data_IF_582597090600
#
_entry.id   IF_582597090600
#
_cell.length_a   1.000
_cell.length_b   1.000
_cell.length_c   1.000
_cell.angle_alpha   90.00
_cell.angle_beta   90.00
_cell.angle_gamma   90.00
#
_symmetry.space_group_name_H-M   'P 1'
#
loop_
_entity.id
_entity.type
_entity.pdbx_description
1 polymer ?
#
# COMPACT_ATOMS: atom_id res chain seq x y z
N UNK A 1 -61.62 6.80 -17.92
CA UNK A 1 -61.06 7.05 -16.83
C UNK A 1 -59.40 6.67 -17.28
N UNK A 2 -58.70 7.60 -17.34
CA UNK A 2 -56.91 7.16 -17.70
C UNK A 2 -56.27 7.07 -16.32
N UNK A 3 -55.76 5.98 -16.02
CA UNK A 3 -54.99 5.78 -15.13
C UNK A 3 -53.26 6.78 -14.95
N UNK A 4 -53.05 7.39 -14.25
CA UNK A 4 -51.94 8.65 -14.50
C UNK A 4 -50.94 7.05 -13.60
N UNK A 5 -49.73 6.87 -14.08
CA UNK A 5 -48.68 6.24 -13.86
C UNK A 5 -47.70 6.96 -12.17
N UNK A 6 -47.95 6.59 -11.32
CA UNK A 6 -46.86 7.31 -10.07
C UNK A 6 -45.78 7.11 -10.47
N UNK A 7 -45.08 8.77 -10.46
CA UNK A 7 -43.73 8.64 -10.92
C UNK A 7 -42.89 8.72 -9.50
N UNK A 8 -41.92 7.55 -9.85
CA UNK A 8 -41.15 7.08 -8.63
C UNK A 8 -40.62 8.20 -8.73
N UNK A 9 -39.83 8.49 -7.30
CA UNK A 9 -38.38 10.02 -7.52
C UNK A 9 -37.33 9.02 -7.72
N UNK A 10 -36.90 9.04 -8.46
CA UNK A 10 -35.53 8.74 -8.76
C UNK A 10 -34.39 9.46 -7.36
N UNK A 11 -33.73 8.41 -7.03
CA UNK A 11 -32.76 9.01 -5.76
C UNK A 11 -31.60 9.43 -6.40
N UNK A 12 -31.33 11.12 -6.28
CA UNK A 12 -29.97 11.26 -6.92
C UNK A 12 -29.12 10.78 -6.31
N UNK A 13 -27.89 10.75 -7.21
CA UNK A 13 -26.90 10.30 -6.30
C UNK A 13 -26.27 11.97 -5.60
N UNK A 14 -25.97 11.57 -4.38
CA UNK A 14 -25.59 12.51 -3.18
C UNK A 14 -24.45 13.17 -4.23
N UNK A 15 -24.95 14.89 -4.68
CA UNK A 15 -23.57 16.02 -5.54
C UNK A 15 -22.46 15.36 -4.43
N UNK A 16 -21.36 15.42 -4.97
CA UNK A 16 -20.02 15.59 -4.67
C UNK A 16 -20.05 17.27 -3.94
N UNK A 17 -19.70 17.58 -2.89
CA UNK A 17 -20.47 18.67 -2.48
C UNK A 17 -19.81 19.65 -3.01
N UNK A 18 -19.91 20.77 -3.35
CA UNK A 18 -19.89 22.01 -4.23
C UNK A 18 -18.56 22.50 -3.89
N UNK A 19 -17.34 22.11 -4.47
CA UNK A 19 -16.18 22.91 -4.58
C UNK A 19 -15.29 21.76 -3.90
N UNK A 20 -15.68 20.25 -3.71
CA UNK A 20 -14.32 19.56 -3.41
C UNK A 20 -13.64 19.47 -4.73
N UNK A 21 -12.20 19.21 -4.32
CA UNK A 21 -11.18 18.96 -4.94
C UNK A 21 -11.11 17.82 -5.84
N UNK A 22 -10.98 17.21 -7.07
CA UNK A 22 -10.77 15.98 -7.83
C UNK A 22 -9.34 15.45 -7.37
N UNK A 23 -9.57 14.79 -6.52
CA UNK A 23 -7.60 13.89 -6.52
C UNK A 23 -6.99 13.05 -7.34
N UNK A 24 -6.00 13.39 -7.63
CA UNK A 24 -4.86 12.06 -8.26
C UNK A 24 -4.43 11.56 -7.65
N UNK A 25 -3.80 10.47 -7.87
CA UNK A 25 -2.78 9.48 -7.20
C UNK A 25 -1.55 10.65 -6.40
N UNK A 26 -1.06 10.61 -5.46
CA UNK A 26 -0.18 11.44 -4.51
C UNK A 26 1.22 10.82 -5.14
N UNK A 27 1.67 9.87 -5.52
CA UNK A 27 2.83 9.05 -6.01
C UNK A 27 3.03 8.63 -7.13
N UNK A 28 4.23 9.19 -8.05
CA UNK A 28 4.97 8.35 -9.10
C UNK A 28 5.40 7.18 -8.85
N UNK A 29 4.66 6.18 -8.66
CA UNK A 29 4.62 4.49 -9.01
C UNK A 29 3.62 3.45 -9.51
N UNK A 30 4.09 2.66 -10.34
CA UNK A 30 2.41 1.85 -10.58
C UNK A 30 2.13 0.62 -9.37
N UNK A 31 1.05 1.36 -8.71
CA UNK A 31 0.26 1.02 -7.81
C UNK A 31 -0.19 -0.50 -8.19
N UNK A 32 0.18 -1.41 -7.35
CA UNK A 32 -0.13 -2.87 -7.37
C UNK A 32 1.28 -3.92 -7.70
N UNK A 33 2.00 -2.59 -8.14
CA UNK A 33 3.60 -3.27 -8.50
C UNK A 33 5.08 -2.58 -8.21
N UNK A 34 5.01 -1.63 -7.82
CA UNK A 34 6.26 -0.80 -7.53
C UNK A 34 5.80 -0.48 -6.16
N UNK A 35 4.33 -0.13 -5.75
CA UNK A 35 3.82 0.51 -4.57
C UNK A 35 2.46 0.10 -4.07
N UNK A 36 2.07 -0.08 -3.31
CA UNK A 36 0.65 -0.75 -2.85
C UNK A 36 0.13 0.49 -2.01
N UNK A 37 -1.19 0.59 -2.03
CA UNK A 37 -2.11 0.92 -1.18
C UNK A 37 -2.09 -0.18 0.22
N UNK A 38 -1.58 0.08 1.37
CA UNK A 38 -1.37 -0.48 2.35
C UNK A 38 -2.43 -0.68 3.84
N UNK A 39 -2.54 0.86 4.21
CA UNK A 39 -3.65 0.97 4.98
C UNK A 39 -4.37 2.19 4.21
N UNK A 40 -6.43 1.89 4.61
CA UNK A 40 -7.00 2.76 4.32
C UNK A 40 -7.81 3.21 5.93
N UNK A 41 -7.93 4.13 5.65
CA UNK A 41 -8.79 5.53 6.53
C UNK A 41 -9.54 4.61 7.21
N UNK A 42 -9.51 4.59 8.48
CA UNK A 42 -10.70 3.67 9.33
C UNK A 42 -11.79 4.60 9.66
N UNK A 43 -12.98 3.31 8.50
CA UNK A 43 -14.30 3.93 8.86
C UNK A 43 -14.72 3.64 9.80
N UNK A 44 -14.78 2.88 10.79
CA UNK A 44 -15.42 2.25 12.01
C UNK A 44 -14.52 2.40 13.17
N UNK A 45 -13.73 3.04 13.81
CA UNK A 45 -12.48 3.67 15.24
C UNK A 45 -13.37 2.66 16.16
N UNK A 46 -12.79 2.27 16.84
CA UNK A 46 -12.91 1.06 17.70
C UNK A 46 -12.22 -0.26 17.89
N UNK A 47 -12.70 -1.31 18.15
CA UNK A 47 -12.46 -2.64 17.81
C UNK A 47 -13.24 -3.38 16.96
N UNK A 48 -13.95 -2.76 16.19
CA UNK A 48 -14.45 -3.01 14.48
C UNK A 48 -13.75 -2.36 13.59
N UNK A 49 -12.16 -2.06 13.78
CA UNK A 49 -12.10 -1.31 12.61
C UNK A 49 -11.87 -2.02 11.42
N UNK A 50 -12.49 -1.39 10.67
CA UNK A 50 -12.58 -1.82 9.09
C UNK A 50 -12.42 -0.72 8.18
N UNK A 51 -11.90 -0.80 6.67
CA UNK A 51 -11.51 0.17 5.79
C UNK A 51 -13.02 0.52 5.01
N UNK A 52 -13.34 0.95 4.29
CA UNK A 52 -13.81 1.35 3.45
C UNK A 52 -15.02 0.31 2.39
N UNK A 53 -13.72 -0.38 2.50
CA UNK A 53 -14.68 -1.97 1.64
C UNK A 53 -14.61 -2.87 2.61
N UNK A 54 -15.09 -2.46 3.83
CA UNK A 54 -15.19 -3.61 5.12
C UNK A 54 -13.75 -4.44 5.14
N UNK A 55 -12.76 -4.36 4.50
CA UNK A 55 -11.26 -5.10 4.70
C UNK A 55 -11.05 -5.08 6.05
N UNK A 56 -9.35 -5.18 6.13
CA UNK A 56 -8.93 -5.21 7.86
C UNK A 56 -7.44 -4.48 7.34
N UNK A 57 -7.49 -4.14 6.11
CA UNK A 57 -6.16 -2.85 5.49
C UNK A 57 -6.37 -1.72 6.52
N UNK A 58 -6.74 -1.44 7.57
CA UNK A 58 -6.31 -0.12 8.79
C UNK A 58 -5.93 -0.77 9.86
N UNK A 59 -6.14 0.36 10.77
CA UNK A 59 -5.84 -0.13 12.25
C UNK A 59 -6.97 1.16 13.07
N UNK A 60 -6.70 1.13 14.18
CA UNK A 60 -7.91 1.98 14.78
C UNK A 60 -7.39 3.35 14.76
N UNK A 61 -8.50 3.72 14.60
CA UNK A 61 -7.97 5.42 14.31
C UNK A 61 -7.32 5.94 13.22
N UNK A 62 -6.51 5.15 12.47
CA UNK A 62 -5.76 5.13 11.34
C UNK A 62 -6.84 6.58 10.33
N UNK A 63 -6.02 7.78 9.98
CA UNK A 63 -7.02 9.07 9.70
C UNK A 63 -6.20 9.24 7.90
N UNK A 64 -5.79 8.95 7.19
CA UNK A 64 -5.18 8.30 6.04
C UNK A 64 -5.25 7.50 4.78
N UNK A 65 -4.58 7.07 3.74
CA UNK A 65 -4.33 6.37 2.95
C UNK A 65 -2.44 6.34 2.64
N UNK A 66 -2.34 5.19 2.93
CA UNK A 66 -0.90 4.87 2.88
C UNK A 66 -0.29 4.30 1.55
N UNK A 67 0.45 4.71 1.37
CA UNK A 67 0.99 4.44 -0.25
C UNK A 67 2.44 3.75 0.31
N UNK A 68 2.28 2.59 0.28
CA UNK A 68 3.68 1.27 0.61
C UNK A 68 4.80 1.18 -0.66
N UNK A 69 5.91 1.43 -0.04
CA UNK A 69 7.34 1.19 -0.67
C UNK A 69 7.46 -0.83 -0.60
N UNK A 70 7.79 -1.73 -1.45
CA UNK A 70 8.29 -2.89 -1.13
C UNK A 70 9.28 -2.62 -0.18
N UNK A 71 10.22 -2.09 0.46
CA UNK A 71 11.29 -1.73 0.96
C UNK A 71 12.14 -0.76 0.85
N UNK A 72 13.01 -0.69 2.01
CA UNK A 72 13.85 0.57 1.83
C UNK A 72 15.02 0.94 1.15
N UNK A 73 15.31 -0.17 0.04
CA UNK A 73 15.94 0.03 -1.67
C UNK A 73 15.80 0.70 -2.14
N UNK A 74 14.27 1.48 -2.71
CA UNK A 74 13.16 1.79 -3.27
C UNK A 74 13.12 2.97 -2.97
N UNK A 75 12.69 2.79 -1.35
CA UNK A 75 12.66 4.09 -0.61
C UNK A 75 14.16 5.16 -0.72
N UNK A 76 15.53 4.58 -0.81
CA UNK A 76 16.51 5.23 -1.48
C UNK A 76 17.18 5.55 -2.61
N UNK A 77 16.51 4.72 -4.21
CA UNK A 77 16.14 4.99 -5.20
C UNK A 77 15.44 6.37 -5.28
N UNK A 78 14.58 6.52 -4.34
CA UNK A 78 13.54 7.41 -4.39
C UNK A 78 12.38 7.59 -5.09
N UNK A 79 10.77 7.67 -4.99
CA UNK A 79 9.90 7.53 -5.25
C UNK A 79 9.13 9.41 -4.86
N UNK A 80 8.47 9.75 -5.75
CA UNK A 80 8.27 11.04 -6.15
C UNK A 80 6.59 11.37 -5.21
N UNK A 81 6.80 11.79 -4.08
CA UNK A 81 5.45 12.05 -4.11
C UNK A 81 4.92 13.65 -4.85
N UNK A 82 3.70 13.43 -5.42
CA UNK A 82 3.08 14.80 -5.85
C UNK A 82 1.90 14.93 -5.12
N UNK A 83 1.60 16.48 -5.56
CA UNK A 83 0.54 17.26 -5.55
C UNK A 83 -0.88 16.21 -6.11
N UNK A 84 -1.72 16.14 -5.48
CA UNK A 84 -3.15 15.14 -5.01
C UNK A 84 -4.23 16.07 -6.47
N UNK A 85 -4.10 17.73 -6.07
CA UNK A 85 -4.85 18.34 -6.74
C UNK A 85 -4.58 19.98 -6.79
N UNK A 86 -4.94 20.92 -7.42
CA UNK A 86 -4.16 22.02 -7.64
C UNK A 86 -4.30 23.32 -6.13
N UNK A 87 -3.35 23.60 -5.79
CA UNK A 87 -3.30 24.70 -4.27
C UNK A 87 -2.25 25.45 -4.24
N UNK A 88 -2.68 25.62 -3.00
CA UNK A 88 -1.18 26.43 -2.35
C UNK A 88 -0.68 25.79 -1.18
N UNK A 89 0.79 25.39 -1.26
CA UNK A 89 1.49 24.76 0.14
C UNK A 89 1.15 26.42 1.43
N UNK A 90 0.60 25.41 2.33
CA UNK A 90 0.59 26.29 3.36
C UNK A 90 1.25 25.86 4.35
N UNK A 91 1.74 24.89 4.92
CA UNK A 91 3.22 24.35 5.90
C UNK A 91 3.60 22.67 5.09
N UNK A 92 5.11 23.05 5.76
CA UNK A 92 5.90 22.42 5.70
C UNK A 92 7.11 21.77 7.21
N UNK A 93 7.04 20.88 7.11
CA UNK A 93 8.28 20.41 8.16
C UNK A 93 8.91 19.35 7.56
N UNK A 94 10.31 19.37 7.39
CA UNK A 94 11.62 18.15 7.29
C UNK A 94 12.61 18.21 8.89
N UNK A 95 13.55 17.59 8.26
CA UNK A 95 14.62 17.51 8.90
C UNK A 95 14.17 16.03 10.16
N UNK A 96 13.08 15.55 10.13
CA UNK A 96 13.11 14.41 10.66
C UNK A 96 13.88 13.06 10.18
N UNK A 97 14.83 12.56 10.73
CA UNK A 97 15.32 10.83 10.13
C UNK A 97 14.16 10.06 9.83
N UNK A 98 14.53 9.21 8.55
CA UNK A 98 13.61 8.40 8.13
C UNK A 98 14.72 7.05 9.05
N UNK A 99 13.50 6.73 10.06
CA UNK A 99 13.82 5.87 11.00
C UNK A 99 12.40 5.35 11.58
N UNK A 100 12.56 3.87 11.42
CA UNK A 100 11.57 3.37 11.74
C UNK A 100 11.06 3.51 13.06
N UNK A 101 9.76 3.65 13.70
CA UNK A 101 9.03 3.07 15.26
C UNK A 101 9.68 1.81 15.62
N UNK A 102 10.02 1.08 15.08
CA UNK A 102 10.53 -0.51 15.56
C UNK A 102 12.17 -0.74 16.27
N UNK A 103 12.91 0.76 15.84
CA UNK A 103 14.23 0.53 15.98
C UNK A 103 13.98 1.52 16.77
N UNK A 104 13.19 2.72 16.62
CA UNK A 104 13.80 3.74 17.67
C UNK A 104 12.91 3.66 19.15
N UNK A 105 11.92 2.85 19.48
CA UNK A 105 11.02 1.99 20.31
C UNK A 105 9.70 2.88 20.51
N UNK A 106 9.48 3.48 19.51
CA UNK A 106 7.86 4.76 19.68
C UNK A 106 8.01 5.81 18.68
N UNK A 107 6.57 6.05 18.38
CA UNK A 107 6.38 7.13 17.76
C UNK A 107 6.89 8.38 18.43
N UNK A 108 7.67 9.70 17.60
CA UNK A 108 8.13 10.73 17.78
C UNK A 108 6.93 11.62 18.64
N UNK A 109 6.83 11.63 19.76
CA UNK A 109 5.64 12.56 20.47
C UNK A 109 5.32 14.12 19.66
N UNK A 110 4.18 14.59 19.28
CA UNK A 110 3.82 15.70 18.61
C UNK A 110 4.09 15.62 17.47
N UNK A 111 5.16 14.57 16.62
CA UNK A 111 5.94 14.77 16.01
C UNK A 111 5.56 13.24 15.02
N UNK A 112 3.95 13.05 15.17
CA UNK A 112 3.72 11.35 14.52
C UNK A 112 3.72 12.03 12.89
N UNK A 113 3.21 12.83 12.39
CA UNK A 113 3.41 13.16 10.91
C UNK A 113 5.01 13.01 10.16
N UNK A 114 6.20 13.15 11.03
CA UNK A 114 7.17 12.78 10.66
C UNK A 114 7.05 14.16 9.40
N UNK A 115 8.25 14.16 8.69
CA UNK A 115 8.42 14.91 7.44
C UNK A 115 6.86 15.60 6.67
N UNK A 116 6.51 16.58 6.90
CA UNK A 116 4.48 16.92 5.97
C UNK A 116 4.94 18.20 5.42
N UNK A 117 3.91 17.98 4.29
CA UNK A 117 3.85 19.14 3.65
C UNK A 117 2.44 18.96 3.54
N UNK A 118 1.31 20.40 3.53
CA UNK A 118 0.09 20.41 3.84
C UNK A 118 0.06 21.31 2.09
N UNK A 119 -1.20 21.20 1.56
CA UNK A 119 -2.05 21.87 0.53
C UNK A 119 -3.28 22.34 1.03
N UNK A 120 -3.20 23.49 0.53
CA UNK A 120 -4.83 24.37 0.59
C UNK A 120 -5.21 24.59 -0.98
N UNK A 121 -7.09 23.60 -0.87
CA UNK A 121 -7.32 23.59 -1.79
C UNK A 121 -8.40 24.87 -2.02
N UNK A 122 -8.57 25.69 -1.29
CA UNK A 122 -9.49 26.58 -0.74
C UNK A 122 -10.88 25.88 -0.85
N UNK A 123 -11.62 26.85 -0.18
CA UNK A 123 -12.88 26.71 0.51
C UNK A 123 -12.76 25.27 2.13
N UNK A 124 -11.85 25.71 2.59
CA UNK A 124 -11.76 24.47 3.67
C UNK A 124 -11.06 23.35 3.51
N UNK A 125 -10.43 22.79 1.82
CA UNK A 125 -10.13 21.82 1.67
C UNK A 125 -8.75 22.25 1.60
N UNK A 126 -7.82 20.49 2.38
CA UNK A 126 -6.70 20.52 2.44
C UNK A 126 -6.68 19.37 2.38
N UNK A 127 -5.30 18.74 1.54
CA UNK A 127 -4.83 17.64 1.64
C UNK A 127 -3.11 17.65 2.65
N UNK A 128 -2.74 16.71 3.26
CA UNK A 128 -1.60 16.31 3.75
C UNK A 128 -0.96 14.62 3.10
N UNK A 129 0.56 15.45 3.37
CA UNK A 129 1.44 14.46 2.54
C UNK A 129 2.32 14.10 4.04
N UNK A 130 2.19 13.01 4.90
CA UNK A 130 3.05 13.01 5.63
C UNK A 130 4.40 11.57 5.40
N UNK A 131 5.08 11.26 6.17
CA UNK A 131 6.34 10.74 6.37
C UNK A 131 7.25 10.27 5.16
N UNK A 132 7.31 12.11 5.06
CA UNK A 132 8.30 12.31 3.71
C UNK A 132 9.90 12.30 3.93
N UNK A 133 10.82 11.36 2.95
CA UNK A 133 12.41 11.36 3.04
C UNK A 133 12.54 12.64 3.24
N UNK A 134 13.53 12.37 4.80
CA UNK A 134 14.38 13.42 4.91
C UNK A 134 15.12 14.55 4.29
N UNK A 135 15.12 15.68 3.97
CA UNK A 135 15.55 16.38 2.67
C UNK A 135 14.99 16.56 1.38
N UNK A 136 13.87 15.90 1.29
CA UNK A 136 13.42 15.54 0.05
C UNK A 136 12.42 16.20 -0.16
N UNK A 137 11.73 17.31 0.44
CA UNK A 137 11.24 18.33 0.31
C UNK A 137 11.42 19.46 -0.91
N UNK A 138 10.72 20.05 -2.19
CA UNK A 138 11.39 20.50 -2.54
C UNK A 138 10.46 22.02 -3.20
N UNK A 139 8.84 22.11 -2.08
CA UNK A 139 8.31 22.96 -1.62
C UNK A 139 8.51 24.01 -0.72
N UNK A 140 7.81 25.25 -1.21
CA UNK A 140 8.19 26.13 0.28
C UNK A 140 6.09 26.80 0.56
N UNK A 141 6.03 27.23 1.75
CA UNK A 141 4.52 28.03 2.18
C UNK A 141 4.48 29.08 1.06
N UNK A 142 3.38 29.13 0.54
CA UNK A 142 3.38 30.12 -0.56
C UNK A 142 3.23 29.41 -2.21
N UNK A 143 3.77 28.48 -2.37
CA UNK A 143 4.00 27.97 -3.58
C UNK A 143 3.01 27.46 -4.08
N UNK A 144 2.49 27.90 -5.65
CA UNK A 144 1.15 27.17 -5.83
C UNK A 144 1.88 25.83 -6.77
N UNK A 145 0.99 24.93 -6.80
CA UNK A 145 1.22 23.48 -7.43
C UNK A 145 -0.20 23.16 -8.12
N UNK A 146 -0.04 22.12 -8.94
CA UNK A 146 -0.95 22.18 -9.84
C UNK A 146 -0.86 20.47 -9.54
N UNK A 147 -2.12 19.91 -9.51
CA UNK A 147 -2.23 17.88 -9.61
C UNK A 147 -0.47 17.52 -10.56
N UNK A 148 -0.30 16.56 -9.82
CA UNK A 148 1.18 15.95 -10.32
C UNK A 148 2.44 16.31 -10.19
N UNK A 149 2.36 18.04 -9.77
CA UNK A 149 3.97 18.86 -8.76
C UNK A 149 4.30 17.93 -8.26
N UNK A 150 5.76 17.51 -8.40
CA UNK A 150 6.79 17.28 -7.33
C UNK A 150 7.00 18.27 -5.94
N UNK A 151 6.44 17.64 -4.73
CA UNK A 151 6.46 18.11 -3.72
C UNK A 151 7.92 17.29 -2.78
N UNK A 152 7.91 15.70 -2.97
CA UNK A 152 8.83 15.56 -1.83
C UNK A 152 9.19 13.80 -2.31
N UNK A 153 9.93 13.45 -1.74
CA UNK A 153 9.82 11.70 -2.02
C UNK A 153 9.31 10.96 -0.55
N UNK A 154 8.49 9.66 -0.75
CA UNK A 154 8.08 8.77 0.09
C UNK A 154 9.84 8.76 1.17
N UNK A 155 9.13 8.16 2.33
CA UNK A 155 9.99 8.06 3.49
C UNK A 155 9.86 7.24 4.33
N UNK A 156 10.53 7.85 5.86
CA UNK A 156 10.19 6.66 6.92
C UNK A 156 10.21 7.39 7.96
N UNK A 157 10.00 8.56 8.21
CA UNK A 157 9.84 10.08 9.18
C UNK A 157 8.51 9.94 10.04
N UNK A 158 8.97 9.75 11.06
CA UNK A 158 7.57 10.12 12.40
C UNK A 158 7.03 8.78 12.26
N UNK A 159 5.71 7.93 12.81
CA UNK A 159 5.49 7.18 13.20
C UNK A 159 5.03 6.06 12.19
N UNK A 160 6.14 5.54 11.67
CA UNK A 160 6.12 4.89 10.52
C UNK A 160 6.94 3.35 11.01
N UNK A 161 6.61 2.45 9.83
CA UNK A 161 7.03 0.96 10.16
C UNK A 161 7.45 0.32 9.04
N UNK A 162 7.05 1.34 8.22
CA UNK A 162 7.62 0.85 6.45
C UNK A 162 7.45 2.03 5.76
N UNK A 163 8.29 2.28 4.61
CA UNK A 163 8.61 3.49 3.57
C UNK A 163 7.28 3.59 2.94
N UNK A 164 6.57 4.65 3.12
CA UNK A 164 5.10 5.19 2.54
C UNK A 164 4.81 6.71 2.60
N UNK A 165 3.69 7.02 1.83
CA UNK A 165 3.36 8.60 2.21
C UNK A 165 2.16 8.36 2.59
N UNK A 166 1.90 8.56 4.08
CA UNK A 166 0.27 9.06 4.46
C UNK A 166 -0.57 10.22 3.80
N UNK A 167 -1.97 9.40 3.17
CA UNK A 167 -1.98 10.70 2.02
C UNK A 167 -3.24 10.77 2.87
N UNK A 168 -3.45 12.14 4.13
CA UNK A 168 -4.54 13.17 4.72
C UNK A 168 -5.53 14.01 3.30
N UNK A 169 -7.20 13.64 4.01
CA UNK A 169 -7.73 14.95 3.43
C UNK A 169 -8.68 15.49 4.61
N UNK A 170 -8.71 17.02 4.62
CA UNK A 170 -9.53 17.34 5.32
C UNK A 170 -10.39 18.45 4.90
N UNK A 171 -11.52 18.43 5.34
CA UNK A 171 -12.43 20.26 4.69
C UNK A 171 -13.01 20.34 6.16
N UNK A 172 -12.88 21.46 6.44
CA UNK A 172 -13.02 22.70 7.53
C UNK A 172 -12.64 21.92 9.41
N UNK A 173 -11.74 21.38 8.79
CA UNK A 173 -10.28 20.93 9.62
C UNK A 173 -11.16 19.04 10.39
N UNK A 174 -11.98 18.66 9.57
CA UNK A 174 -12.45 17.78 9.83
C UNK A 174 -12.11 16.78 8.30
N UNK A 175 -11.46 15.59 9.28
CA UNK A 175 -10.49 14.21 8.43
C UNK A 175 -11.84 13.44 7.69
N UNK A 176 -11.87 13.52 6.30
CA UNK A 176 -12.50 12.52 5.71
C UNK A 176 -11.28 11.21 5.19
N UNK A 177 -12.57 10.32 4.74
CA UNK A 177 -11.96 9.42 3.92
C UNK A 177 -12.51 9.45 2.35
N UNK A 178 -10.93 9.65 1.38
CA UNK A 178 -11.24 9.70 0.40
C UNK A 178 -11.95 9.20 -0.83
N UNK A 179 -11.86 7.79 -0.46
CA UNK A 179 -12.83 6.83 -0.98
C UNK A 179 -14.60 6.92 -0.98
N UNK A 180 -14.51 7.48 0.35
CA UNK A 180 -16.05 7.89 0.37
C UNK A 180 -16.52 8.99 0.30
N UNK A 181 -15.90 9.75 0.64
CA UNK A 181 -15.77 11.76 1.01
C UNK A 181 -16.82 11.27 1.88
N UNK A 182 -16.29 10.82 3.06
CA UNK A 182 -17.05 10.91 4.52
C UNK A 182 -16.41 11.47 5.73
N UNK A 183 -16.88 12.36 6.43
CA UNK A 183 -15.98 12.53 7.56
C UNK A 183 -15.38 11.33 8.65
N UNK A 184 -14.79 11.21 9.48
CA UNK A 184 -14.22 9.86 9.90
C UNK A 184 -14.85 10.21 11.19
N UNK A 185 -15.14 9.05 11.60
CA UNK A 185 -15.98 8.94 13.34
C UNK A 185 -17.09 9.52 13.64
N UNK A 186 -17.84 9.85 12.21
CA UNK A 186 -19.17 10.85 12.40
C UNK A 186 -20.18 9.97 11.95
N UNK A 187 -20.34 8.32 11.25
CA UNK A 187 -21.64 8.18 10.71
C UNK A 187 -21.24 6.56 10.61
N UNK A 188 -22.16 6.10 10.51
CA UNK A 188 -22.69 4.43 10.48
C UNK A 188 -21.30 3.77 9.71
N UNK A 189 -20.56 2.67 10.39
CA UNK A 189 -20.06 1.71 9.62
C UNK A 189 -20.59 1.46 8.17
N UNK A 190 -19.84 1.60 7.18
CA UNK A 190 -19.79 1.46 5.73
C UNK A 190 -20.71 0.01 5.55
N UNK A 191 -21.85 -0.01 4.62
CA UNK A 191 -22.78 -0.89 4.39
C UNK A 191 -22.57 -1.96 3.85
N UNK A 192 -21.53 -2.68 4.49
CA UNK A 192 -20.74 -4.26 3.86
C UNK A 192 -22.03 -4.92 2.87
N UNK A 193 -21.47 -5.02 1.86
CA UNK A 193 -21.99 -6.50 1.43
C UNK A 193 -21.22 -7.63 1.71
N UNK A 194 -21.92 -8.91 1.51
CA UNK A 194 -21.61 -9.74 1.95
C UNK A 194 -19.99 -10.65 1.36
N UNK A 195 -20.07 -10.10 0.43
CA UNK A 195 -19.20 -10.18 -0.65
C UNK A 195 -17.78 -9.51 -0.48
N UNK A 196 -17.03 -10.18 0.14
CA UNK A 196 -15.99 -9.31 0.50
C UNK A 196 -14.69 -9.55 -0.20
N UNK A 197 -14.48 -8.95 -1.78
CA UNK A 197 -14.06 -8.90 -2.75
C UNK A 197 -14.23 -7.93 -3.81
N UNK A 198 -15.00 -7.35 -4.05
CA UNK A 198 -15.32 -6.18 -4.99
C UNK A 198 -16.37 -4.72 -3.90
N UNK A 199 -15.37 -4.14 -3.47
CA UNK A 199 -16.50 -3.22 -3.52
C UNK A 199 -16.64 -1.92 -4.11
N UNK A 200 -17.64 -1.74 -4.66
CA UNK A 200 -18.41 -0.84 -5.71
C UNK A 200 -17.22 0.52 -5.28
N UNK A 201 -16.49 1.47 -6.10
CA UNK A 201 -16.60 2.54 -5.72
C UNK A 201 -17.64 3.29 -5.12
N UNK A 202 -17.78 4.07 -4.06
CA UNK A 202 -18.57 4.83 -2.96
C UNK A 202 -18.92 6.16 -3.83
N UNK A 203 -20.39 6.18 -4.43
CA UNK A 203 -20.92 7.34 -5.45
C UNK A 203 -20.24 9.30 -5.24
N UNK A 204 -19.69 8.96 -3.67
CA UNK A 204 -18.91 9.90 -3.05
C UNK A 204 -17.29 10.46 -3.16
N UNK A 205 -16.91 9.13 -4.03
CA UNK A 205 -15.48 9.53 -3.83
C UNK A 205 -14.76 10.93 -4.07
N UNK A 206 -13.75 11.21 -3.47
CA UNK A 206 -12.66 12.60 -3.95
C UNK A 206 -11.94 12.00 -4.95
N UNK A 207 -11.38 11.26 -5.40
CA UNK A 207 -10.99 10.24 -6.14
C UNK A 207 -11.10 10.41 -7.98
N UNK A 208 -10.35 11.56 -8.53
CA UNK A 208 -10.65 11.40 -9.96
C UNK A 208 -11.04 9.87 -10.74
N UNK A 209 -12.08 10.15 -11.94
CA UNK A 209 -12.67 8.36 -12.81
C UNK A 209 -10.52 8.26 -12.88
N UNK A 210 -9.56 8.70 -13.06
CA UNK A 210 -8.41 7.98 -13.61
C UNK A 210 -7.92 7.82 -12.42
N UNK A 211 -7.47 8.10 -11.36
CA UNK A 211 -7.17 7.95 -10.05
C UNK A 211 -7.57 6.87 -9.61
N UNK A 212 -9.31 6.65 -9.35
CA UNK A 212 -9.87 5.17 -9.18
C UNK A 212 -10.08 4.32 -9.90
N UNK A 213 -9.20 4.08 -11.15
CA UNK A 213 -9.14 2.88 -11.89
C UNK A 213 -7.69 2.28 -11.67
N UNK A 214 -6.76 3.47 -11.07
CA UNK A 214 -5.54 2.99 -10.41
C UNK A 214 -5.73 2.23 -9.08
N UNK A 215 -6.16 2.94 -8.43
CA UNK A 215 -6.54 3.06 -6.81
C UNK A 215 -7.64 2.34 -6.43
N UNK A 216 -8.12 0.62 -7.35
CA UNK A 216 -9.24 0.05 -7.09
C UNK A 216 -8.42 -0.86 -6.18
N UNK A 217 -9.63 -1.38 -5.12
CA UNK A 217 -9.42 -2.11 -3.77
C UNK A 217 -8.61 -3.49 -3.93
N UNK A 218 -7.60 -3.69 -3.49
CA UNK A 218 -6.57 -5.06 -3.52
C UNK A 218 -6.65 -5.28 -1.77
N UNK A 219 -7.96 -6.41 -1.38
CA UNK A 219 -7.84 -6.71 -0.69
C UNK A 219 -6.58 -7.72 0.14
N UNK A 220 -5.40 -8.01 -0.88
CA UNK A 220 -3.96 -8.59 -0.44
C UNK A 220 -3.29 -8.47 -1.90
N UNK A 221 -2.10 -8.44 -1.41
CA UNK A 221 -1.06 -7.77 -2.81
C UNK A 221 0.29 -8.79 -2.11
N UNK A 222 1.60 -9.01 -3.24
CA UNK A 222 2.77 -9.66 -3.01
C UNK A 222 3.32 -8.09 -3.18
N UNK A 223 3.75 -7.91 -1.75
CA UNK A 223 4.88 -6.75 -1.54
C UNK A 223 6.39 -6.96 -1.87
N UNK A 224 6.82 -8.22 -1.59
CA UNK A 224 7.86 -8.92 -2.94
C UNK A 224 8.29 -10.35 -2.66
N UNK A 225 8.88 -10.31 -3.17
CA UNK A 225 9.32 -12.21 -3.03
C UNK A 225 10.26 -12.26 -4.11
N UNK A 226 11.31 -13.25 -3.83
CA UNK A 226 12.50 -13.77 -5.00
C UNK A 226 13.38 -15.15 -3.96
N UNK A 227 14.74 -15.10 -4.34
CA UNK A 227 15.43 -15.59 -3.78
C UNK A 227 16.58 -15.09 -2.88
N UNK A 228 17.09 -15.86 -2.03
CA UNK A 228 18.45 -15.80 -0.98
C UNK A 228 19.47 -16.39 -1.33
N UNK A 229 20.61 -16.23 -0.42
CA UNK A 229 21.83 -17.00 -0.85
C UNK A 229 21.73 -17.63 0.70
N UNK A 230 21.01 -17.18 1.29
CA UNK A 230 20.49 -17.73 3.04
C UNK A 230 19.37 -18.42 3.18
N UNK A 231 18.95 -18.53 4.72
CA UNK A 231 17.63 -18.79 5.16
C UNK A 231 16.97 -17.63 4.79
N UNK A 232 16.23 -17.07 4.60
CA UNK A 232 15.31 -15.77 4.36
C UNK A 232 14.79 -14.80 5.89
N UNK A 233 15.27 -14.03 5.63
CA UNK A 233 15.27 -12.92 7.01
C UNK A 233 14.24 -11.94 6.69
N UNK A 234 13.11 -11.29 7.46
CA UNK A 234 12.48 -10.98 6.79
C UNK A 234 13.08 -9.08 6.94
N UNK A 235 13.74 -8.81 7.93
CA UNK A 235 14.46 -7.67 8.19
C UNK A 235 15.55 -7.06 6.84
N UNK A 236 16.12 -8.43 6.69
CA UNK A 236 17.39 -8.39 5.09
C UNK A 236 16.40 -8.23 3.93
N UNK A 237 14.92 -9.16 3.81
CA UNK A 237 14.16 -8.79 3.05
C UNK A 237 13.86 -7.09 2.72
N UNK A 238 13.19 -6.42 3.65
CA UNK A 238 12.45 -5.05 4.33
C UNK A 238 13.85 -4.17 3.88
N UNK A 239 14.92 -4.70 4.20
CA UNK A 239 15.88 -3.57 3.28
C UNK A 239 16.51 -3.55 2.14
N UNK A 240 16.32 -4.63 1.12
CA UNK A 240 16.49 -4.40 0.13
C UNK A 240 17.30 -5.64 -0.01
N UNK A 241 17.44 -6.32 0.75
CA UNK A 241 19.10 -7.34 1.12
C UNK A 241 19.05 -8.50 -0.19
N UNK A 242 18.21 -8.72 -0.71
CA UNK A 242 17.72 -9.88 -1.93
C UNK A 242 17.86 -9.52 -3.12
N UNK A 243 16.96 -7.91 -3.19
CA UNK A 243 16.65 -7.61 -4.41
C UNK A 243 18.00 -6.77 -5.66
N UNK A 244 17.67 -6.90 -6.98
CA UNK A 244 18.97 -6.05 -7.70
C UNK A 244 20.16 -6.64 -7.89
N UNK A 245 20.51 -8.00 -7.36
CA UNK A 245 21.67 -8.51 -8.27
C UNK A 245 21.44 -10.16 -8.06
N UNK A 246 22.12 -10.78 -9.17
CA UNK A 246 22.50 -11.85 -9.44
C UNK A 246 23.07 -12.62 -7.99
N UNK A 247 22.28 -13.80 -7.97
CA UNK A 247 23.05 -14.60 -6.76
C UNK A 247 24.02 -15.19 -7.65
N UNK A 248 24.70 -15.85 -5.92
CA UNK A 248 26.11 -16.93 -7.17
C UNK A 248 25.42 -18.27 -7.28
N UNK A 249 25.94 -18.86 -8.55
CA UNK A 249 25.52 -20.06 -8.46
C UNK A 249 25.91 -21.14 -7.70
N UNK A 250 27.33 -20.89 -6.85
CA UNK A 250 27.66 -21.97 -5.67
C UNK A 250 27.36 -21.85 -4.48
N UNK A 251 25.65 -20.89 -3.90
CA UNK A 251 25.38 -20.68 -2.77
C UNK A 251 25.15 -21.87 -2.58
N UNK A 252 24.80 -22.05 -0.80
CA UNK A 252 24.80 -23.08 -0.64
C UNK A 252 23.24 -23.92 -0.05
N UNK A 253 22.65 -22.88 -0.21
CA UNK A 253 21.15 -22.83 0.11
C UNK A 253 20.69 -21.92 -0.68
N UNK A 254 19.36 -22.05 -1.34
CA UNK A 254 18.32 -21.49 -2.21
C UNK A 254 17.32 -20.99 -0.77
N UNK A 255 17.32 -19.76 -0.40
CA UNK A 255 16.21 -19.49 0.39
C UNK A 255 15.12 -18.97 -0.68
N UNK A 256 13.74 -19.42 -0.61
CA UNK A 256 12.26 -18.75 -1.27
C UNK A 256 11.84 -18.24 -0.03
N UNK A 257 11.11 -17.05 -0.46
CA UNK A 257 10.57 -15.71 0.30
C UNK A 257 9.50 -15.35 -0.54
N UNK A 258 8.34 -15.09 0.27
CA UNK A 258 7.24 -13.81 -0.15
C UNK A 258 7.02 -13.09 1.12
N UNK A 259 6.95 -11.75 0.93
CA UNK A 259 6.23 -10.82 1.78
C UNK A 259 4.66 -10.34 1.14
N UNK A 260 3.58 -10.38 1.81
CA UNK A 260 2.31 -10.21 1.56
C UNK A 260 1.45 -9.40 2.54
N UNK A 261 1.04 -8.53 2.26
CA UNK A 261 -0.34 -7.83 2.43
C UNK A 261 -1.77 -8.58 2.90
N UNK A 262 -2.58 -8.48 3.94
CA UNK A 262 -3.62 -8.65 3.34
C UNK A 262 -4.83 -10.05 3.55
N UNK A 263 -3.22 -11.03 4.05
CA UNK A 263 -4.15 -12.55 4.16
C UNK A 263 -4.66 -12.68 5.51
N UNK A 264 -5.85 -13.64 5.22
CA UNK A 264 -6.98 -14.05 5.91
C UNK A 264 -6.69 -15.06 6.61
N UNK A 265 -7.20 -15.60 8.22
CA UNK A 265 -6.77 -16.45 8.86
C UNK A 265 -7.22 -18.13 7.83
N UNK A 266 -6.07 -19.23 7.63
CA UNK A 266 -6.49 -20.02 7.03
C UNK A 266 -6.15 -20.20 5.34
N UNK A 267 -5.68 -18.54 4.91
CA UNK A 267 -5.38 -18.29 3.34
C UNK A 267 -4.09 -19.53 3.38
N UNK A 268 -3.67 -20.11 1.99
CA UNK A 268 -2.74 -20.65 1.88
C UNK A 268 -1.72 -20.00 0.78
N UNK A 269 -0.91 -19.98 1.12
CA UNK A 269 0.40 -19.48 0.15
C UNK A 269 1.32 -20.39 -0.31
N UNK A 270 1.82 -20.71 -1.67
CA UNK A 270 2.34 -21.27 -1.89
C UNK A 270 3.49 -20.55 -2.87
N UNK A 271 4.56 -21.19 -2.59
CA UNK A 271 5.95 -20.62 -2.97
C UNK A 271 6.16 -21.52 -4.04
N UNK A 272 6.67 -21.45 -5.26
CA UNK A 272 6.91 -22.13 -6.02
C UNK A 272 8.14 -21.63 -7.27
N UNK A 273 9.21 -22.42 -7.10
CA UNK A 273 10.34 -21.94 -7.66
C UNK A 273 10.94 -23.24 -9.21
N UNK A 274 10.70 -22.49 -10.32
CA UNK A 274 10.69 -23.02 -11.61
C UNK A 274 12.33 -23.17 -12.11
N UNK A 275 13.51 -23.57 -12.33
CA UNK A 275 15.00 -23.84 -12.76
C UNK A 275 14.72 -23.06 -14.07
N UNK A 276 15.57 -22.46 -14.99
CA UNK A 276 16.10 -22.25 -16.07
C UNK A 276 15.51 -23.40 -17.55
N UNK A 277 16.09 -24.39 -16.84
CA UNK A 277 15.29 -25.10 -17.76
C UNK A 277 13.72 -25.60 -17.78
N UNK A 278 13.25 -24.57 -17.01
CA UNK A 278 11.74 -25.02 -16.84
C UNK A 278 11.22 -25.99 -16.01
N UNK A 279 11.91 -26.66 -15.15
CA UNK A 279 11.64 -27.98 -14.31
C UNK A 279 11.30 -27.57 -13.01
N UNK A 280 10.35 -27.74 -11.97
CA UNK A 280 9.91 -27.18 -11.07
C UNK A 280 11.62 -27.70 -9.59
N UNK A 281 11.88 -26.95 -9.21
CA UNK A 281 12.82 -27.49 -8.37
C UNK A 281 12.54 -27.14 -6.47
N UNK A 282 10.86 -26.77 -6.20
CA UNK A 282 11.02 -26.44 -5.09
C UNK A 282 9.24 -26.27 -5.12
N UNK A 283 8.35 -26.72 -4.48
CA UNK A 283 6.88 -25.90 -4.27
C UNK A 283 6.69 -26.33 -2.49
N UNK A 284 6.53 -25.92 -2.31
CA UNK A 284 6.29 -25.53 -0.19
C UNK A 284 4.67 -24.61 -0.50
N UNK A 285 4.08 -24.93 0.86
CA UNK A 285 2.72 -24.23 1.03
C UNK A 285 2.55 -24.09 2.80
N UNK A 286 1.95 -22.71 3.20
CA UNK A 286 1.68 -22.76 4.62
C UNK A 286 0.46 -22.05 4.57
N UNK A 287 -0.07 -22.53 5.91
CA UNK A 287 -1.31 -21.46 6.28
C UNK A 287 -0.81 -20.44 6.52
N UNK A 288 -1.99 -18.92 6.31
CA UNK A 288 -1.65 -17.83 7.07
C UNK A 288 -2.27 -18.40 8.74
N UNK A 289 -1.60 -18.09 9.58
CA UNK A 289 -2.19 -18.37 11.17
C UNK A 289 -3.20 -17.95 12.01
N UNK A 290 -2.98 -16.46 10.98
CA UNK A 290 -3.81 -15.53 12.01
C UNK A 290 -3.98 -14.58 10.79
N UNK A 291 -5.08 -13.42 10.80
CA UNK A 291 -5.40 -12.37 9.96
C UNK A 291 -4.27 -11.60 10.69
N UNK A 292 -3.53 -11.14 9.25
CA UNK A 292 -2.02 -10.88 9.22
C UNK A 292 -1.83 -9.14 8.48
N UNK A 293 -1.60 -7.96 8.59
CA UNK A 293 -1.56 -6.98 7.67
C UNK A 293 -0.84 -7.03 6.84
N UNK A 294 0.76 -7.93 7.53
CA UNK A 294 1.70 -8.25 6.97
C UNK A 294 2.27 -9.50 7.09
N UNK A 295 2.24 -10.10 5.88
CA UNK A 295 3.06 -11.83 6.09
C UNK A 295 4.18 -12.45 5.62
N UNK A 296 5.42 -12.15 6.32
CA UNK A 296 6.67 -12.81 5.43
C UNK A 296 6.23 -14.70 6.07
N UNK A 297 6.35 -14.82 4.64
CA UNK A 297 6.65 -16.50 4.33
C UNK A 297 8.28 -16.97 3.43
N UNK A 298 8.69 -17.91 4.12
CA UNK A 298 9.64 -18.37 3.02
C UNK A 298 10.16 -19.99 3.70
N UNK A 299 10.80 -20.67 2.89
CA UNK A 299 11.74 -21.92 3.21
C UNK A 299 13.18 -21.92 2.54
N UNK A 300 13.41 -23.27 2.35
CA UNK A 300 14.89 -23.18 1.71
C UNK A 300 14.92 -24.50 0.79
N UNK A 301 15.89 -24.37 -0.11
CA UNK A 301 16.22 -25.36 -0.64
C UNK A 301 17.77 -25.89 -0.57
N UNK A 302 18.17 -27.04 -0.30
CA UNK A 302 19.56 -27.38 -0.01
C UNK A 302 20.14 -27.43 -1.37
N UNK A 303 21.37 -27.23 -1.65
CA UNK A 303 22.28 -27.43 -2.92
C UNK A 303 21.69 -28.72 -3.44
N UNK A 304 21.91 -29.28 -4.62
CA UNK A 304 22.26 -30.34 -5.05
C UNK A 304 23.37 -31.13 -5.00
N UNK A 305 23.62 -32.26 -4.41
CA UNK A 305 24.85 -33.18 -4.12
C UNK A 305 25.77 -32.93 -5.46
N UNK A 306 25.21 -33.02 -6.71
CA UNK A 306 25.82 -33.09 -8.19
C UNK A 306 26.68 -31.50 -8.66
N UNK A 307 26.65 -30.82 -7.81
CA UNK A 307 27.72 -29.09 -8.22
C UNK A 307 26.94 -27.67 -7.64
N UNK A 308 27.14 -26.75 -8.81
CA UNK A 308 26.86 -25.55 -8.42
C UNK A 308 24.77 -25.69 -8.86
N UNK A 309 24.40 -24.31 -8.54
CA UNK A 309 23.17 -24.83 -9.16
C UNK A 309 23.12 -23.99 -10.48
N UNK A 310 21.89 -24.64 -11.50
CA UNK A 310 21.97 -23.91 -12.79
C UNK A 310 22.47 -22.71 -13.23
N UNK A 311 22.80 -21.91 -13.60
CA UNK A 311 23.23 -20.82 -13.93
C UNK A 311 21.69 -20.00 -14.66
N UNK A 312 21.38 -18.93 -14.78
CA UNK A 312 20.78 -18.32 -15.84
C UNK A 312 18.99 -18.29 -15.19
N UNK A 313 17.87 -17.73 -15.64
CA UNK A 313 16.67 -17.08 -15.05
C UNK A 313 15.93 -17.78 -14.24
N UNK A 314 15.38 -18.01 -12.87
CA UNK A 314 14.77 -18.70 -11.95
C UNK A 314 13.59 -17.55 -11.88
N UNK A 315 12.10 -18.61 -11.76
CA UNK A 315 11.27 -18.38 -11.58
C UNK A 315 10.50 -18.70 -10.42
N UNK A 316 10.41 -17.78 -9.34
CA UNK A 316 9.40 -18.01 -8.26
C UNK A 316 8.12 -17.20 -8.25
N UNK A 317 7.26 -18.21 -8.48
CA UNK A 317 5.79 -18.21 -8.31
C UNK A 317 5.18 -18.01 -6.82
N UNK A 318 4.54 -16.74 -6.36
CA UNK A 318 3.80 -16.40 -5.30
C UNK A 318 2.35 -17.17 -5.85
N UNK A 319 1.33 -17.61 -4.67
CA UNK A 319 0.13 -17.44 -5.11
C UNK A 319 -0.71 -18.20 -3.78
N UNK A 320 -1.70 -17.01 -3.16
CA UNK A 320 -2.13 -16.97 -2.25
C UNK A 320 -4.05 -17.37 -2.66
N UNK A 321 -4.20 -18.39 -2.25
CA UNK A 321 -5.70 -18.86 -2.35
C UNK A 321 -6.64 -18.45 -0.96
N UNK A 322 -8.03 -18.49 -1.26
CA UNK A 322 -8.90 -18.40 0.33
C UNK A 322 -9.64 -19.47 -0.33
N UNK A 323 -9.61 -20.57 0.58
CA UNK A 323 -10.21 -21.85 0.00
C UNK A 323 -9.50 -22.83 -1.31
N UNK A 324 -10.49 -22.66 -2.20
CA UNK A 324 -10.23 -22.93 -3.33
C UNK A 324 -9.96 -21.68 -4.75
N UNK A 325 -10.34 -20.64 -4.19
CA UNK A 325 -10.40 -19.57 -4.81
C UNK A 325 -8.91 -18.92 -4.93
N UNK A 326 -8.04 -18.59 -6.22
CA UNK A 326 -6.92 -17.92 -5.92
C UNK A 326 -7.21 -16.53 -6.04
N UNK A 327 -6.26 -16.30 -4.95
CA UNK A 327 -6.87 -15.07 -4.51
C UNK A 327 -6.08 -13.86 -5.73
N UNK A 328 -4.44 -14.00 -5.76
CA UNK A 328 -3.57 -13.78 -6.42
C UNK A 328 -2.58 -14.79 -7.11
N UNK A 329 -1.70 -14.42 -8.13
CA UNK A 329 -1.00 -15.54 -8.46
C UNK A 329 0.23 -14.30 -8.95
N UNK A 330 1.49 -13.96 -8.61
CA UNK A 330 2.55 -13.98 -9.00
C UNK A 330 3.98 -14.17 -9.31
N UNK A 331 4.52 -13.76 -10.09
CA UNK A 331 5.93 -14.67 -10.58
C UNK A 331 7.13 -13.34 -10.42
N UNK A 332 8.27 -13.66 -10.45
CA UNK A 332 9.40 -12.83 -9.90
C UNK A 332 10.17 -13.86 -10.64
N UNK A 333 10.94 -12.72 -11.58
CA UNK A 333 12.42 -13.45 -12.30
C UNK A 333 13.54 -13.36 -11.24
N UNK A 334 14.17 -14.35 -11.07
CA UNK A 334 15.68 -14.11 -10.73
C UNK A 334 16.75 -14.95 -11.15
N UNK A 335 17.92 -14.03 -11.15
CA UNK A 335 18.86 -14.81 -12.29
C UNK A 335 19.92 -15.39 -11.54
N UNK A 336 20.57 -16.42 -11.28
CA UNK A 336 21.89 -16.85 -10.91
C UNK A 336 23.29 -16.90 -11.90
N UNK A 337 24.29 -16.70 -11.27
CA UNK A 337 25.40 -16.40 -11.77
C UNK A 337 26.41 -17.31 -11.41
#
# INVERSE_FOLDING_TARGET
MAFLPSTAFADSPAALSAGAPALEVPVRCRIGADCFVQNYVDADPGPGMRDFACGRLTYDGHKGTDFRLPDLEAMRRGVAVVAAAPGTVTRVRDGMDDVSIRQSGGAPAGREAGNAVVVDHGNGWETQYSHLKRGSIVVRPGDRVEAGTPLAQVGLSGNTEFPHVDFGIRHDGRTLDPYTGKEVGTAEAPACSTDQGTAPVPSGTLWSDEARRTLAYRPSAVLGAGLAPEAPKAEVARNGGYGGRPLPADTPVLGVWTELMGGRQGDRVTLEVTGPDGRRLFRNEGAVPRPLAVLFFGAEVKKPASGPWATGPYRVTVTLRHGDETVLREERRVDLR
#
